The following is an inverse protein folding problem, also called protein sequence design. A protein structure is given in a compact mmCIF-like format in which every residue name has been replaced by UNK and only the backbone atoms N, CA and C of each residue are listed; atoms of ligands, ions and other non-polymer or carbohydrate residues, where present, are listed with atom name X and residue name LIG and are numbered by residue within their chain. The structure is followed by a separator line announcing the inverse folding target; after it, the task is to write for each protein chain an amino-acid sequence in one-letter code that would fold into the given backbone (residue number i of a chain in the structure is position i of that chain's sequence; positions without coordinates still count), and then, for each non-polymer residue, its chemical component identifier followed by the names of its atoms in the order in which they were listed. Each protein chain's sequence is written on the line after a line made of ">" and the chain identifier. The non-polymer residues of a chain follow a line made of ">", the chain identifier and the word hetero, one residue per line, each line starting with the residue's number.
data_IF_336487874829
#
_entry.id   IF_336487874829
#
_cell.length_a   1.000
_cell.length_b   1.000
_cell.length_c   1.000
_cell.angle_alpha   90.00
_cell.angle_beta   90.00
_cell.angle_gamma   90.00
#
_symmetry.space_group_name_H-M   'P 1'
#
loop_
_entity.id
_entity.type
_entity.pdbx_description
1 polymer ?
#
# COMPACT_ATOMS: atom_id res chain seq x y z
N UNK A 1 22.28 -26.68 -20.79
CA UNK A 1 21.38 -26.60 -22.08
C UNK A 1 19.85 -27.16 -21.55
N UNK A 2 19.19 -25.97 -21.90
CA UNK A 2 17.29 -26.71 -20.80
C UNK A 2 17.01 -28.06 -20.58
N UNK A 3 16.67 -28.60 -19.38
CA UNK A 3 15.79 -29.21 -19.14
C UNK A 3 14.27 -28.16 -18.85
N UNK A 4 13.48 -28.59 -20.15
CA UNK A 4 11.96 -27.97 -19.79
C UNK A 4 11.20 -29.18 -19.21
N UNK A 5 10.71 -28.97 -18.16
CA UNK A 5 10.34 -29.83 -17.30
C UNK A 5 8.42 -29.04 -17.57
N UNK A 6 7.80 -30.26 -18.26
CA UNK A 6 6.90 -29.84 -18.76
C UNK A 6 5.44 -30.51 -17.82
N UNK A 7 5.50 -29.73 -16.95
CA UNK A 7 3.98 -30.37 -15.73
C UNK A 7 2.61 -30.81 -16.61
N UNK A 8 2.20 -31.92 -17.15
CA UNK A 8 1.32 -32.09 -18.08
C UNK A 8 0.36 -32.04 -17.03
N UNK A 9 -0.66 -30.89 -16.87
CA UNK A 9 -2.08 -30.82 -15.85
C UNK A 9 -2.97 -31.20 -16.63
N UNK A 10 -3.66 -32.59 -16.57
CA UNK A 10 -4.39 -33.60 -17.18
C UNK A 10 -5.91 -33.15 -17.09
N UNK A 11 -6.07 -31.90 -17.05
CA UNK A 11 -7.62 -31.59 -17.06
C UNK A 11 -8.63 -32.64 -18.55
N UNK A 12 -8.82 -33.54 -17.37
CA UNK A 12 -10.07 -34.57 -18.45
C UNK A 12 -11.27 -33.80 -18.06
N UNK A 13 -11.31 -32.66 -18.54
CA UNK A 13 -12.40 -31.65 -18.81
C UNK A 13 -13.48 -32.12 -19.94
N UNK A 14 -13.95 -33.16 -20.24
CA UNK A 14 -15.32 -33.67 -21.16
C UNK A 14 -16.56 -33.45 -20.53
N UNK A 15 -17.20 -32.40 -20.75
CA UNK A 15 -19.05 -32.46 -20.80
C UNK A 15 -19.31 -33.43 -22.06
N UNK A 16 -19.78 -34.88 -21.73
CA UNK A 16 -20.84 -35.46 -21.65
C UNK A 16 -21.89 -36.14 -21.12
N UNK A 17 -22.97 -35.65 -21.29
CA UNK A 17 -24.56 -36.44 -20.33
C UNK A 17 -24.16 -37.43 -20.53
N UNK A 18 -24.31 -37.72 -19.16
CA UNK A 18 -24.88 -39.36 -19.24
C UNK A 18 -26.43 -39.29 -18.37
N UNK A 19 -27.15 -40.12 -19.71
CA UNK A 19 -28.23 -40.44 -19.37
C UNK A 19 -29.24 -41.58 -18.51
N UNK A 20 -28.72 -41.33 -16.83
CA UNK A 20 -29.03 -41.86 -15.37
C UNK A 20 -29.77 -40.92 -14.85
N UNK A 21 -29.70 -39.58 -14.47
CA UNK A 21 -29.95 -38.98 -13.72
C UNK A 21 -29.81 -39.06 -12.06
N UNK A 22 -28.65 -39.62 -11.74
CA UNK A 22 -27.79 -39.45 -10.31
C UNK A 22 -26.95 -38.31 -10.19
N UNK A 23 -27.12 -37.60 -9.34
CA UNK A 23 -26.32 -36.37 -8.68
C UNK A 23 -25.52 -37.59 -7.15
N UNK A 24 -24.28 -37.61 -7.43
CA UNK A 24 -23.64 -37.39 -6.59
C UNK A 24 -22.22 -36.87 -6.50
N UNK A 25 -22.14 -35.74 -5.20
CA UNK A 25 -21.50 -35.05 -5.06
C UNK A 25 -19.89 -35.03 -5.11
N UNK A 26 -19.24 -34.27 -5.85
CA UNK A 26 -17.86 -34.31 -6.67
C UNK A 26 -16.94 -34.67 -4.74
N UNK A 27 -16.47 -35.37 -4.52
CA UNK A 27 -15.73 -35.33 -3.15
C UNK A 27 -14.10 -35.34 -4.02
N UNK A 28 -13.75 -34.24 -3.96
CA UNK A 28 -12.84 -33.96 -4.22
C UNK A 28 -11.48 -34.81 -3.50
N UNK A 29 -11.09 -36.07 -4.32
CA UNK A 29 -10.52 -37.03 -3.56
C UNK A 29 -8.99 -36.71 -4.22
N UNK A 30 -8.43 -35.72 -3.95
CA UNK A 30 -6.72 -35.55 -3.93
C UNK A 30 -5.80 -36.54 -3.58
N UNK A 31 -5.79 -37.26 -4.41
CA UNK A 31 -4.87 -38.54 -4.24
C UNK A 31 -3.10 -38.23 -4.24
N UNK A 32 -2.48 -37.90 -3.13
CA UNK A 32 -1.09 -37.57 -3.13
C UNK A 32 -0.31 -36.90 -3.30
N UNK A 33 -0.58 -36.63 -1.49
CA UNK A 33 0.46 -35.64 -0.55
C UNK A 33 -0.18 -35.64 0.62
N UNK A 34 0.08 -35.63 2.00
CA UNK A 34 -0.21 -35.12 3.44
C UNK A 34 0.55 -33.52 3.14
N UNK A 35 0.15 -32.68 2.01
CA UNK A 35 0.96 -31.82 1.62
C UNK A 35 0.33 -30.25 2.47
N UNK A 36 0.92 -29.98 3.14
CA UNK A 36 0.94 -29.32 4.84
C UNK A 36 0.27 -28.14 4.24
N UNK A 37 -0.55 -27.31 4.36
CA UNK A 37 -1.06 -26.32 4.04
C UNK A 37 -0.55 -25.04 4.71
N UNK A 38 0.20 -24.23 3.83
CA UNK A 38 1.05 -23.16 4.43
C UNK A 38 0.72 -21.62 4.06
N UNK A 39 0.04 -21.31 5.08
CA UNK A 39 -0.67 -19.52 5.13
C UNK A 39 0.52 -18.74 4.69
N UNK A 40 0.05 -17.25 3.71
CA UNK A 40 0.39 -16.52 2.81
C UNK A 40 1.14 -15.27 4.25
N UNK A 41 1.98 -15.19 4.70
CA UNK A 41 2.63 -14.08 4.43
C UNK A 41 2.25 -12.53 4.13
N UNK A 42 1.80 -11.42 4.73
CA UNK A 42 0.93 -10.50 3.70
C UNK A 42 1.57 -9.38 4.35
N UNK A 43 2.02 -8.76 3.23
CA UNK A 43 2.81 -7.21 3.22
C UNK A 43 2.16 -6.52 2.25
N UNK A 44 2.10 -5.24 2.93
CA UNK A 44 2.13 -4.09 1.99
C UNK A 44 2.96 -3.28 2.19
N UNK A 45 3.14 -2.46 0.31
CA UNK A 45 4.27 -1.57 0.71
C UNK A 45 3.51 -0.06 0.02
N UNK A 46 3.83 0.64 0.85
CA UNK A 46 3.83 1.74 0.19
C UNK A 46 3.80 2.75 -0.76
N UNK A 47 3.34 4.16 -1.67
CA UNK A 47 3.77 4.26 -3.02
C UNK A 47 5.03 5.14 -2.93
N UNK A 48 5.76 4.91 -4.17
CA UNK A 48 7.05 5.54 -4.31
C UNK A 48 6.65 7.36 -4.25
N UNK A 49 7.24 8.05 -3.55
CA UNK A 49 7.64 9.18 -3.43
C UNK A 49 7.49 9.84 -4.87
N UNK A 50 8.24 9.09 -5.89
CA UNK A 50 8.70 9.66 -7.30
C UNK A 50 7.50 9.68 -8.34
N UNK A 51 6.71 8.14 -8.07
CA UNK A 51 5.66 8.46 -8.85
C UNK A 51 4.54 9.58 -8.62
N UNK A 52 4.28 9.77 -7.23
CA UNK A 52 3.13 10.82 -6.59
C UNK A 52 3.60 12.06 -7.26
N UNK A 53 5.12 12.48 -6.70
CA UNK A 53 5.23 13.62 -7.69
C UNK A 53 5.01 13.67 -9.19
N UNK A 54 5.63 13.12 -9.38
CA UNK A 54 5.79 12.99 -11.05
C UNK A 54 4.23 12.92 -12.15
N UNK A 55 3.32 11.65 -11.47
CA UNK A 55 1.67 11.17 -12.15
C UNK A 55 1.06 12.13 -11.31
N UNK A 56 1.07 12.36 -9.97
CA UNK A 56 -0.14 12.78 -9.16
C UNK A 56 -0.71 11.20 -8.72
N UNK A 57 -0.15 10.47 -8.76
CA UNK A 57 -1.00 8.90 -8.80
C UNK A 57 0.35 8.19 -7.49
N UNK A 58 -0.53 7.45 -6.65
CA UNK A 58 -0.25 6.49 -5.65
C UNK A 58 -0.47 5.00 -6.28
N UNK A 59 0.37 4.35 -6.23
CA UNK A 59 0.36 2.76 -6.64
C UNK A 59 0.65 1.48 -4.80
N UNK A 60 -0.41 0.92 -4.36
CA UNK A 60 0.13 0.23 -3.08
C UNK A 60 0.29 -0.63 -4.04
N UNK A 61 1.13 -1.54 -2.99
CA UNK A 61 1.65 -3.47 -3.50
C UNK A 61 1.34 -3.77 -2.80
N UNK A 62 0.51 -5.17 -2.41
CA UNK A 62 0.01 -5.77 -1.84
C UNK A 62 1.00 -7.35 -2.02
N UNK A 63 1.85 -7.85 -1.33
CA UNK A 63 2.98 -9.39 -1.37
C UNK A 63 1.78 -10.60 -0.51
N UNK A 64 1.53 -10.98 -1.04
CA UNK A 64 1.11 -12.72 -0.41
C UNK A 64 2.24 -13.67 -0.73
N UNK A 65 3.25 -14.15 0.32
CA UNK A 65 4.47 -15.24 -0.12
C UNK A 65 4.67 -16.21 0.68
N UNK A 66 5.22 -17.16 0.48
CA UNK A 66 5.48 -18.74 1.39
C UNK A 66 4.08 -19.08 1.26
N UNK A 67 3.27 -18.62 0.46
CA UNK A 67 1.94 -20.14 0.45
C UNK A 67 2.11 -21.02 -0.14
N UNK A 68 1.64 -22.24 0.18
CA UNK A 68 1.12 -23.18 -0.54
C UNK A 68 -0.42 -23.63 -0.04
N UNK A 69 -0.98 -25.12 -1.10
CA UNK A 69 -0.92 -24.92 -2.69
C UNK A 69 -0.71 -23.10 -3.13
N UNK A 70 -0.98 -23.51 -4.60
CA UNK A 70 -0.94 -21.96 -5.14
C UNK A 70 -2.71 -21.38 -5.36
N UNK A 71 -3.65 -21.97 -4.69
CA UNK A 71 -4.95 -21.73 -4.42
C UNK A 71 -5.05 -20.54 -3.57
N UNK A 72 -4.57 -19.19 -3.95
CA UNK A 72 -4.71 -17.98 -2.79
C UNK A 72 -5.47 -16.67 -3.74
N UNK A 73 -6.31 -15.92 -3.16
CA UNK A 73 -7.02 -14.82 -3.79
C UNK A 73 -6.57 -13.76 -3.00
N UNK A 74 -6.40 -12.61 -3.74
CA UNK A 74 -6.07 -11.14 -3.07
C UNK A 74 -6.97 -10.03 -3.88
N UNK A 75 -7.71 -9.49 -2.75
CA UNK A 75 -8.64 -8.56 -2.64
C UNK A 75 -8.40 -6.92 -1.43
N UNK A 76 -8.87 -6.14 -2.06
CA UNK A 76 -8.49 -4.66 -1.09
C UNK A 76 -9.79 -4.02 -0.83
N UNK A 77 -9.81 -4.03 0.22
CA UNK A 77 -10.50 -3.26 0.95
C UNK A 77 -10.22 -1.58 1.49
N UNK A 78 -10.73 -0.89 1.13
CA UNK A 78 -10.49 1.01 1.27
C UNK A 78 -11.64 1.29 2.16
N UNK A 79 -11.35 1.60 3.58
CA UNK A 79 -12.59 2.06 4.42
C UNK A 79 -13.75 0.97 4.79
N UNK A 80 -13.25 -0.24 4.88
CA UNK A 80 -13.95 -1.65 5.32
C UNK A 80 -14.72 -1.62 3.82
N UNK A 81 -14.51 -0.76 2.93
CA UNK A 81 -15.60 -1.41 1.72
C UNK A 81 -14.86 -2.40 0.34
N UNK A 82 -14.84 -3.49 0.02
CA UNK A 82 -14.46 -4.06 -1.14
C UNK A 82 -14.04 -2.95 -1.74
N UNK A 83 -12.78 -2.81 -2.73
CA UNK A 83 -12.52 -2.35 -3.78
C UNK A 83 -11.86 -3.21 -5.05
N UNK A 84 -12.35 -2.65 -6.42
CA UNK A 84 -11.78 -3.28 -7.33
C UNK A 84 -11.49 -2.70 -8.80
N UNK A 85 -12.20 -1.09 -8.64
CA UNK A 85 -11.40 -0.11 -9.06
C UNK A 85 -9.83 0.21 -9.39
N UNK A 86 -9.17 0.13 -9.81
CA UNK A 86 -7.69 0.77 -10.19
C UNK A 86 -7.10 -0.75 -9.19
N UNK A 87 -7.41 -1.80 -9.35
CA UNK A 87 -7.03 -2.97 -8.49
C UNK A 87 -6.54 -4.03 -9.96
N UNK A 88 -4.87 -3.91 -9.88
CA UNK A 88 -4.58 -5.24 -10.99
C UNK A 88 -3.72 -6.35 -10.10
N UNK A 89 -4.41 -7.53 -9.93
CA UNK A 89 -3.65 -8.92 -9.52
C UNK A 89 -3.14 -9.58 -10.35
N UNK A 90 -1.80 -10.24 -10.39
CA UNK A 90 -1.00 -10.80 -10.93
C UNK A 90 -1.89 -12.01 -11.88
N UNK A 91 -1.56 -12.60 -12.60
CA UNK A 91 -2.75 -13.57 -13.40
C UNK A 91 -2.56 -14.79 -12.80
N UNK A 92 -1.09 -14.94 -12.31
CA UNK A 92 -0.06 -16.22 -11.82
C UNK A 92 0.57 -15.97 -10.38
N UNK A 93 0.63 -17.15 -9.68
CA UNK A 93 1.88 -16.70 -9.03
C UNK A 93 2.99 -17.65 -9.17
N UNK A 94 4.20 -17.11 -9.00
CA UNK A 94 5.69 -16.46 -8.97
C UNK A 94 5.91 -18.22 -7.75
N UNK A 95 6.41 -19.37 -8.04
CA UNK A 95 6.85 -20.29 -7.32
C UNK A 95 8.25 -19.93 -7.25
N UNK A 96 8.80 -19.87 -5.80
CA UNK A 96 10.00 -19.65 -4.74
C UNK A 96 10.32 -20.88 -4.02
N UNK A 97 10.86 -21.78 -4.52
CA UNK A 97 11.91 -23.04 -3.51
C UNK A 97 10.61 -23.68 -3.09
N UNK A 98 9.68 -23.93 -3.94
CA UNK A 98 8.59 -24.81 -3.44
C UNK A 98 7.49 -23.94 -2.64
N UNK A 99 7.61 -23.00 -2.40
CA UNK A 99 6.02 -21.93 -2.08
C UNK A 99 5.74 -20.93 -3.15
N UNK A 100 4.65 -20.64 -3.14
CA UNK A 100 4.31 -19.13 -3.81
C UNK A 100 4.08 -18.19 -3.76
N UNK A 101 3.76 -17.03 -4.59
CA UNK A 101 3.97 -15.75 -4.03
C UNK A 101 2.91 -15.18 -4.80
N UNK A 102 2.26 -14.07 -4.40
CA UNK A 102 1.15 -13.46 -5.58
C UNK A 102 1.10 -12.08 -5.03
N UNK A 103 1.30 -11.44 -6.41
CA UNK A 103 1.26 -9.62 -6.19
C UNK A 103 -0.11 -9.08 -5.98
N UNK A 104 -0.45 -8.14 -5.54
CA UNK A 104 -1.80 -7.11 -6.36
C UNK A 104 -1.39 -5.72 -5.94
N UNK A 105 -1.83 -4.93 -7.01
CA UNK A 105 -1.71 -3.21 -6.83
C UNK A 105 -3.03 -2.57 -6.88
N UNK A 106 -3.12 -1.42 -5.71
CA UNK A 106 -3.73 -0.84 -5.97
C UNK A 106 -3.79 0.88 -6.35
N UNK A 107 -4.03 0.91 -7.73
CA UNK A 107 -3.56 2.48 -7.75
C UNK A 107 -4.56 3.21 -7.64
N UNK A 108 -4.58 4.08 -6.83
CA UNK A 108 -5.28 5.47 -6.42
C UNK A 108 -4.74 7.14 -6.78
N UNK A 109 -5.43 7.81 -6.38
CA UNK A 109 -4.75 9.33 -6.57
C UNK A 109 -4.48 9.31 -5.29
N UNK A 110 -2.84 10.63 -5.87
CA UNK A 110 -2.43 10.80 -4.79
C UNK A 110 -2.88 11.74 -3.62
N UNK A 111 -4.47 12.18 -3.75
CA UNK A 111 -5.06 12.66 -2.46
C UNK A 111 -5.96 12.08 -1.71
N UNK A 112 -5.94 10.79 -2.63
CA UNK A 112 -6.45 9.53 -1.63
C UNK A 112 -5.40 8.29 -0.96
N UNK A 113 -4.73 9.04 -1.22
CA UNK A 113 -3.16 8.32 -0.30
C UNK A 113 -3.01 9.39 0.70
N UNK A 114 -3.08 10.53 0.25
CA UNK A 114 -2.79 12.01 1.32
C UNK A 114 -3.63 11.98 2.56
N UNK A 115 -4.70 11.30 2.45
CA UNK A 115 -5.65 11.66 3.91
C UNK A 115 -5.61 10.32 4.79
N UNK A 116 -4.63 10.94 5.71
CA UNK A 116 -4.50 9.53 6.95
C UNK A 116 -5.40 9.10 7.49
N UNK A 117 -6.81 9.43 7.50
CA UNK A 117 -8.45 8.84 7.80
C UNK A 117 -8.37 7.50 7.09
N UNK A 118 -7.59 7.51 5.56
CA UNK A 118 -7.98 6.68 4.86
C UNK A 118 -7.51 4.87 5.15
N UNK A 119 -8.36 4.14 5.53
CA UNK A 119 -7.56 2.62 5.83
C UNK A 119 -7.61 1.65 4.41
N UNK A 120 -6.44 1.29 4.10
CA UNK A 120 -6.12 0.80 3.17
C UNK A 120 -5.77 -0.79 3.61
N UNK A 121 -6.70 -1.47 3.12
CA UNK A 121 -6.78 -3.05 3.77
C UNK A 121 -6.26 -3.94 2.12
N UNK A 122 -5.06 -5.05 2.79
CA UNK A 122 -5.25 -6.21 1.35
C UNK A 122 -5.87 -7.52 2.37
N UNK A 123 -6.57 -8.02 1.52
CA UNK A 123 -6.84 -9.59 2.45
C UNK A 123 -6.41 -10.33 1.39
N UNK A 124 -5.77 -11.59 1.96
CA UNK A 124 -5.86 -12.75 1.34
C UNK A 124 -6.28 -13.83 1.57
N UNK A 125 -7.21 -14.12 0.89
CA UNK A 125 -8.05 -15.60 0.89
C UNK A 125 -7.65 -16.94 0.44
N UNK A 126 -7.27 -17.80 1.54
CA UNK A 126 -6.95 -19.45 1.19
C UNK A 126 -7.81 -20.41 1.77
N UNK A 127 -7.98 -21.41 1.23
CA UNK A 127 -8.20 -22.56 1.49
C UNK A 127 -7.52 -23.81 2.61
N UNK A 128 -7.94 -23.76 3.69
CA UNK A 128 -7.51 -24.54 5.06
C UNK A 128 -7.85 -25.72 5.88
N UNK A 129 -7.73 -26.96 5.62
CA UNK A 129 -8.51 -28.02 6.56
C UNK A 129 -10.20 -28.01 5.82
N UNK A 130 -10.13 -27.43 4.82
CA UNK A 130 -11.46 -27.60 4.19
C UNK A 130 -12.43 -26.24 4.78
N UNK A 131 -11.57 -25.86 5.38
CA UNK A 131 -12.55 -24.12 5.45
C UNK A 131 -11.81 -22.60 4.78
N UNK A 132 -12.31 -21.86 4.38
CA UNK A 132 -11.78 -20.79 3.75
C UNK A 132 -11.34 -19.50 5.04
N UNK A 133 -10.32 -19.70 4.93
CA UNK A 133 -9.21 -18.68 5.78
C UNK A 133 -8.77 -17.24 5.34
N UNK A 134 -8.40 -15.94 5.97
CA UNK A 134 -8.43 -14.77 5.32
C UNK A 134 -7.16 -14.61 6.49
N UNK A 135 -6.42 -13.85 5.42
CA UNK A 135 -5.22 -13.35 6.57
C UNK A 135 -5.02 -11.41 6.00
N UNK A 136 -5.21 -10.65 6.53
CA UNK A 136 -5.10 -9.37 6.12
C UNK A 136 -3.81 -8.76 6.65
N UNK A 137 -3.48 -7.30 6.09
CA UNK A 137 -2.36 -6.22 6.66
C UNK A 137 -3.40 -4.80 6.07
N UNK A 138 -3.43 -3.81 7.49
CA UNK A 138 -3.87 -2.71 6.95
C UNK A 138 -2.75 -1.90 7.11
N UNK A 139 -2.51 -0.47 6.52
CA UNK A 139 -2.11 0.77 6.44
C UNK A 139 -2.89 1.70 6.19
N UNK A 140 -2.70 3.02 6.89
CA UNK A 140 -3.32 4.30 6.77
C UNK A 140 -2.71 5.55 5.29
N UNK A 141 -3.46 6.32 5.24
CA UNK A 141 -2.71 6.80 4.35
C UNK A 141 -1.47 7.66 5.24
N UNK A 142 -0.96 8.10 4.30
CA UNK A 142 -0.27 9.26 4.57
C UNK A 142 -0.55 10.50 4.97
N UNK A 143 0.07 11.26 6.02
CA UNK A 143 -0.77 12.55 5.91
C UNK A 143 0.36 13.90 5.09
N UNK A 144 0.91 13.55 4.43
CA UNK A 144 2.23 13.94 3.79
C UNK A 144 2.92 15.10 4.81
N UNK A 145 4.09 16.08 3.85
CA UNK A 145 4.64 16.75 4.23
C UNK A 145 4.35 17.78 4.55
N UNK A 146 2.26 17.95 4.68
CA UNK A 146 1.52 19.43 4.94
C UNK A 146 1.12 19.76 6.36
N UNK A 147 1.18 18.83 6.91
CA UNK A 147 1.08 18.73 8.66
C UNK A 147 2.45 18.29 9.70
N UNK A 148 3.52 17.86 9.21
CA UNK A 148 4.38 17.28 10.36
C UNK A 148 4.67 18.39 11.32
N UNK A 149 5.31 17.91 12.68
CA UNK A 149 5.91 18.78 13.46
C UNK A 149 6.69 19.71 13.12
N UNK A 150 7.65 18.98 12.61
CA UNK A 150 8.73 19.53 11.43
C UNK A 150 8.29 20.44 10.81
N UNK A 151 7.39 21.31 9.99
CA UNK A 151 6.99 22.11 9.40
C UNK A 151 6.85 23.11 10.15
N UNK A 152 5.49 22.71 11.34
CA UNK A 152 5.14 23.61 12.60
C UNK A 152 6.05 24.27 13.04
N UNK A 153 7.56 23.55 13.72
CA UNK A 153 8.68 23.91 14.15
C UNK A 153 9.73 24.95 13.36
N UNK A 154 9.55 24.59 12.17
CA UNK A 154 10.20 25.53 11.33
C UNK A 154 9.49 26.39 11.07
N UNK A 155 8.68 26.66 10.55
CA UNK A 155 7.84 28.05 10.30
C UNK A 155 7.49 29.07 11.21
N UNK A 156 7.09 28.45 12.50
CA UNK A 156 7.19 29.03 13.78
C UNK A 156 9.20 29.87 14.20
N UNK A 157 9.72 29.01 13.89
CA UNK A 157 11.34 29.17 13.92
C UNK A 157 11.27 30.75 12.90
N UNK A 158 11.06 30.32 11.61
CA UNK A 158 10.98 31.68 10.23
C UNK A 158 10.78 32.50 11.19
N UNK A 159 9.24 32.68 11.52
CA UNK A 159 8.78 33.65 12.20
C UNK A 159 9.22 34.34 13.41
N UNK A 160 9.68 33.68 14.44
CA UNK A 160 10.89 34.47 15.33
C UNK A 160 11.88 35.00 14.68
N UNK A 161 12.50 34.54 13.40
CA UNK A 161 13.59 35.37 13.00
C UNK A 161 12.94 36.14 12.30
N UNK A 162 11.79 36.27 11.57
CA UNK A 162 11.75 37.36 11.14
C UNK A 162 10.98 38.83 12.04
N UNK A 163 10.48 38.04 13.37
CA UNK A 163 9.93 39.46 14.21
C UNK A 163 11.31 39.94 14.84
N UNK A 164 12.47 39.05 15.07
CA UNK A 164 13.90 39.48 15.63
C UNK A 164 14.27 40.56 14.61
N UNK A 165 14.24 40.38 13.34
CA UNK A 165 14.87 41.31 12.10
C UNK A 165 14.00 42.74 12.38
N UNK A 166 12.89 42.87 12.17
CA UNK A 166 11.86 44.08 12.84
C UNK A 166 12.02 44.73 13.51
N UNK A 167 12.16 43.83 14.96
CA UNK A 167 12.81 44.50 15.98
C UNK A 167 13.94 45.00 16.05
N UNK A 168 15.12 44.44 15.87
CA UNK A 168 16.08 45.46 15.44
C UNK A 168 16.40 46.35 14.37
N UNK A 169 15.38 46.37 13.52
CA UNK A 169 15.25 47.59 12.29
C UNK A 169 14.62 48.56 13.28
N UNK A 170 13.62 48.76 13.98
CA UNK A 170 12.88 49.13 14.37
C UNK A 170 13.67 50.33 15.25
N UNK A 171 14.55 49.47 16.22
CA UNK A 171 15.41 49.89 17.06
C UNK A 171 16.81 50.71 16.36
N UNK A 172 17.14 50.32 15.04
CA UNK A 172 18.08 51.03 14.74
C UNK A 172 17.10 52.38 13.87
N UNK A 173 16.00 52.67 13.57
CA UNK A 173 15.42 53.66 13.22
C UNK A 173 14.80 54.79 14.40
N UNK A 174 14.95 54.01 15.60
CA UNK A 174 14.72 55.13 16.71
C UNK A 174 16.36 55.81 17.41
N UNK A 175 17.39 55.29 17.05
CA UNK A 175 18.67 55.40 17.54
C UNK A 175 19.19 56.46 16.43
N UNK A 176 18.59 56.64 15.20
CA UNK A 176 18.87 57.47 14.13
C UNK A 176 18.28 58.38 14.17
N UNK A 177 16.95 58.36 14.55
CA UNK A 177 16.03 59.60 14.24
C UNK A 177 16.43 60.17 16.08
N UNK A 178 16.73 59.48 16.78
CA UNK A 178 16.99 60.03 18.47
C UNK A 178 18.94 61.03 17.97
N UNK A 179 19.20 60.54 17.19
CA UNK A 179 21.04 61.30 16.83
C UNK A 179 20.76 62.35 16.11
N UNK A 180 19.81 62.16 14.95
CA UNK A 180 19.09 63.26 13.90
C UNK A 180 18.94 64.75 14.92
N UNK A 181 17.69 64.16 15.76
CA UNK A 181 17.02 65.68 16.59
C UNK A 181 18.11 66.23 17.34
N UNK A 182 19.11 65.25 18.26
CA UNK A 182 20.12 65.70 19.14
C UNK A 182 20.93 66.65 17.93
N UNK A 183 21.34 66.62 16.76
CA UNK A 183 22.68 67.18 15.99
C UNK A 183 21.46 68.31 15.81
N UNK A 184 20.31 68.35 15.10
CA UNK A 184 19.51 69.65 14.98
C UNK A 184 19.45 70.82 16.26
N UNK A 185 19.72 70.18 17.51
CA UNK A 185 19.24 70.74 18.99
C UNK A 185 20.36 71.72 19.05
N UNK A 186 21.68 71.01 18.85
CA UNK A 186 22.64 71.83 19.47
C UNK A 186 23.63 72.28 18.52
N UNK A 187 23.32 72.08 17.01
CA UNK A 187 23.69 73.21 15.98
C UNK A 187 22.84 74.49 15.95
#
# INVERSE_FOLDING_TARGET
>A
LESHSTHKYNFKGFLTEDCNGRLWEILLSISGKNDEIIPPDVAIFSPSKQEIQQKSKATLVCLASGFYPDHLKLFWKVNGAKRTDGVGTDEFSTQNGGTYSLTSRLRISAQEWFNPLNRFECVATFFKNGTLESRNKFIYGDAGCALTEESYLRYGNSLKLTYLILCGKAFLYAVLVSSLVWTAKVG
#
